data_IF_348532371508
#
_entry.id   IF_348532371508
#
_cell.length_a   1.000
_cell.length_b   1.000
_cell.length_c   1.000
_cell.angle_alpha   90.00
_cell.angle_beta   90.00
_cell.angle_gamma   90.00
#
_symmetry.space_group_name_H-M   'P 1'
#
loop_
_entity.id
_entity.type
_entity.pdbx_description
1 polymer ?
#
# COMPACT_ATOMS: atom_id res chain seq x y z
N UNK A 1 -9.96 12.17 18.10
CA UNK A 1 -9.33 10.63 18.06
C UNK A 1 -11.21 10.17 17.81
N UNK A 2 -12.02 9.04 16.93
CA UNK A 2 -12.95 9.19 17.16
C UNK A 2 -13.12 7.66 17.33
N UNK A 3 -12.93 7.11 18.67
CA UNK A 3 -12.63 5.68 18.72
C UNK A 3 -13.87 4.98 18.07
N UNK A 4 -13.09 3.71 17.66
CA UNK A 4 -14.47 2.74 17.34
C UNK A 4 -14.86 2.38 18.76
N UNK A 5 -15.62 1.87 18.83
CA UNK A 5 -16.58 1.58 20.57
C UNK A 5 -17.71 0.13 19.51
N UNK A 6 -17.63 -0.99 20.22
CA UNK A 6 -18.54 -2.06 20.29
C UNK A 6 -20.01 -1.30 19.95
N UNK A 7 -20.63 -0.47 20.69
CA UNK A 7 -21.81 -0.34 20.80
C UNK A 7 -22.09 0.66 19.41
N UNK A 8 -21.34 0.91 18.16
CA UNK A 8 -21.63 1.39 17.66
C UNK A 8 -22.24 0.84 15.97
N UNK A 9 -23.37 1.13 15.56
CA UNK A 9 -23.71 0.79 14.16
C UNK A 9 -22.04 0.40 13.41
N UNK A 10 -22.82 -0.65 12.46
CA UNK A 10 -21.92 -1.41 11.80
C UNK A 10 -21.22 -0.25 10.80
N UNK A 11 -22.43 0.44 9.89
CA UNK A 11 -22.14 1.48 9.01
C UNK A 11 -21.17 2.41 9.27
N UNK A 12 -21.40 2.45 10.78
CA UNK A 12 -20.35 3.99 11.06
C UNK A 12 -19.23 3.79 11.86
N UNK A 13 -18.76 2.68 12.22
CA UNK A 13 -18.06 1.57 12.33
C UNK A 13 -16.89 1.60 10.44
N UNK A 14 -17.33 0.78 9.85
CA UNK A 14 -16.88 1.17 8.38
C UNK A 14 -16.63 2.30 7.79
N UNK A 15 -17.72 3.11 7.91
CA UNK A 15 -17.11 4.50 7.62
C UNK A 15 -15.67 5.37 8.48
N UNK A 16 -15.62 5.02 9.68
CA UNK A 16 -14.53 5.51 10.56
C UNK A 16 -13.16 4.54 9.87
N UNK A 17 -12.94 3.49 9.90
CA UNK A 17 -12.16 2.60 9.33
C UNK A 17 -11.98 3.23 7.80
N UNK A 18 -12.99 2.99 7.10
CA UNK A 18 -12.49 3.95 6.03
C UNK A 18 -11.47 4.91 5.57
N UNK A 19 -12.78 5.90 6.70
CA UNK A 19 -12.01 7.64 6.59
C UNK A 19 -10.11 7.64 7.20
N UNK A 20 -9.87 6.32 7.74
CA UNK A 20 -8.32 6.25 8.64
C UNK A 20 -7.91 5.39 7.23
N UNK A 21 -8.08 4.48 6.18
CA UNK A 21 -7.40 4.34 5.53
C UNK A 21 -7.39 2.64 5.75
N UNK A 22 -7.94 2.10 6.81
CA UNK A 22 -8.13 0.45 6.96
C UNK A 22 -9.94 0.13 6.32
N UNK A 23 -9.61 -1.06 5.72
CA UNK A 23 -10.58 -1.78 5.32
C UNK A 23 -11.10 -2.86 6.60
N UNK A 24 -12.53 -3.66 5.80
CA UNK A 24 -13.19 -4.32 7.12
C UNK A 24 -12.58 -5.63 7.35
N UNK A 25 -10.96 -5.78 6.52
CA UNK A 25 -10.25 -6.62 7.39
C UNK A 25 -9.39 -6.53 8.31
N UNK A 26 -9.60 -5.14 8.40
CA UNK A 26 -8.91 -4.71 9.92
C UNK A 26 -7.54 -4.09 9.13
N UNK A 27 -6.81 -4.30 7.95
CA UNK A 27 -5.91 -4.04 7.20
C UNK A 27 -6.03 -2.94 6.52
N UNK A 28 -4.45 -2.28 6.20
CA UNK A 28 -4.45 -0.83 5.78
C UNK A 28 -5.05 -1.37 4.15
N UNK A 29 -5.75 -0.21 3.26
CA UNK A 29 -5.97 -0.12 2.07
C UNK A 29 -4.76 0.21 1.33
N UNK A 30 -4.39 -1.20 0.28
CA UNK A 30 -3.18 -1.49 -0.59
C UNK A 30 -3.18 -0.12 -1.08
N UNK A 31 -3.73 0.73 -1.75
CA UNK A 31 -4.36 1.93 -2.78
C UNK A 31 -3.48 3.24 -1.94
N UNK A 32 -3.79 3.35 -1.12
CA UNK A 32 -4.04 4.32 -0.18
C UNK A 32 -2.30 4.30 0.46
N UNK A 33 -2.16 3.22 1.03
CA UNK A 33 -0.51 2.86 1.20
C UNK A 33 0.37 2.95 0.54
N UNK A 34 0.42 2.68 -0.82
CA UNK A 34 1.43 2.87 -2.61
C UNK A 34 1.36 4.27 -2.48
N UNK A 35 0.45 4.60 -2.86
CA UNK A 35 0.59 5.90 -3.93
C UNK A 35 0.49 7.16 -2.67
N UNK A 36 1.69 7.65 -3.74
CA UNK A 36 2.06 9.01 -3.20
C UNK A 36 1.42 9.90 -4.04
N UNK A 37 0.85 11.11 -3.70
CA UNK A 37 0.20 11.74 -4.67
C UNK A 37 0.66 13.36 -5.04
N UNK A 38 2.21 12.94 -4.32
CA UNK A 38 3.26 14.17 -5.02
C UNK A 38 4.17 13.60 -5.62
N UNK A 39 4.27 12.42 -5.93
CA UNK A 39 5.65 11.78 -6.94
C UNK A 39 5.00 10.67 -7.11
N UNK A 40 4.80 10.02 -8.97
CA UNK A 40 4.16 8.73 -9.68
C UNK A 40 5.27 7.73 -9.37
N UNK A 41 7.09 8.30 -9.17
CA UNK A 41 7.97 7.51 -9.10
C UNK A 41 8.12 6.80 -7.82
N UNK A 42 7.91 8.08 -6.67
CA UNK A 42 8.08 6.96 -5.16
C UNK A 42 6.53 6.25 -5.80
N UNK A 43 5.37 6.83 -6.05
CA UNK A 43 4.43 5.50 -6.00
C UNK A 43 4.42 3.76 -6.68
N UNK A 44 5.87 4.08 -7.54
CA UNK A 44 6.25 2.99 -8.30
C UNK A 44 7.16 2.16 -7.68
N UNK A 45 8.01 2.69 -6.74
CA UNK A 45 8.98 2.47 -5.91
C UNK A 45 8.34 1.70 -4.51
N UNK A 46 7.52 2.35 -4.06
CA UNK A 46 6.30 1.71 -3.15
C UNK A 46 6.04 0.45 -3.37
N UNK A 47 5.30 0.37 -4.11
CA UNK A 47 4.51 -0.74 -5.41
C UNK A 47 5.53 -1.88 -4.91
N UNK A 48 7.52 -1.39 -5.62
CA UNK A 48 7.97 -2.23 -5.19
C UNK A 48 8.50 -3.05 -4.27
N UNK A 49 8.36 -2.06 -3.23
CA UNK A 49 9.17 -2.39 -1.82
C UNK A 49 7.62 -3.53 -1.04
N UNK A 50 6.47 -2.90 -1.25
CA UNK A 50 5.43 -3.78 -0.80
C UNK A 50 5.34 -5.43 -1.68
N UNK A 51 5.96 -5.34 -2.82
CA UNK A 51 6.33 -6.64 -3.31
C UNK A 51 7.02 -7.67 -2.93
N UNK A 52 8.29 -6.94 -2.40
CA UNK A 52 9.28 -7.61 -1.51
C UNK A 52 8.54 -7.82 -0.26
N UNK A 53 8.05 -7.37 0.50
CA UNK A 53 7.72 -7.52 1.77
C UNK A 53 6.62 -8.56 1.66
N UNK A 54 5.67 -8.70 0.74
CA UNK A 54 5.08 -10.00 0.10
C UNK A 54 5.54 -11.30 0.42
N UNK A 55 6.91 -11.00 -0.77
CA UNK A 55 7.97 -12.19 -1.35
C UNK A 55 8.52 -12.74 0.16
N UNK A 56 9.28 -11.89 0.96
CA UNK A 56 9.77 -12.45 2.20
C UNK A 56 8.88 -12.75 3.10
N UNK A 57 7.47 -12.78 2.92
CA UNK A 57 6.46 -13.54 3.69
C UNK A 57 5.96 -12.39 5.18
N UNK A 58 6.36 -11.13 4.61
CA UNK A 58 5.96 -10.37 6.17
C UNK A 58 5.10 -9.45 5.80
N UNK A 59 4.36 -9.19 5.27
CA UNK A 59 2.80 -9.27 4.71
C UNK A 59 2.09 -9.53 3.79
N UNK A 60 0.56 -9.84 4.04
CA UNK A 60 -0.09 -10.84 2.87
C UNK A 60 -0.84 -9.75 2.18
N UNK A 61 -1.51 -10.24 1.63
CA UNK A 61 -2.60 -9.32 0.63
C UNK A 61 -3.83 -9.71 1.07
N UNK A 62 -4.98 -9.39 1.27
CA UNK A 62 -6.15 -9.72 2.10
C UNK A 62 -7.28 -8.98 1.17
N UNK A 63 -8.96 -9.65 0.94
CA UNK A 63 -9.25 -8.66 0.27
C UNK A 63 -10.91 -8.57 1.05
N UNK A 64 -11.21 -7.41 1.15
CA UNK A 64 -12.33 -7.19 1.88
C UNK A 64 -13.68 -7.57 1.16
N UNK A 65 -14.70 -7.46 1.61
CA UNK A 65 -16.15 -8.05 1.26
C UNK A 65 -16.50 -7.37 -0.34
N UNK A 66 -15.60 -6.24 -0.44
CA UNK A 66 -15.99 -5.41 -2.08
C UNK A 66 -15.49 -5.92 -2.80
N UNK A 67 -14.37 -6.95 -2.93
CA UNK A 67 -12.99 -7.09 -3.84
C UNK A 67 -11.97 -6.17 -3.81
N UNK A 68 -12.04 -5.40 -2.18
CA UNK A 68 -10.63 -4.65 -2.38
C UNK A 68 -9.70 -4.89 -1.42
N UNK A 69 -8.56 -4.66 -2.12
CA UNK A 69 -6.96 -5.47 -1.28
C UNK A 69 -6.50 -4.36 -0.39
N UNK A 70 -6.40 -5.17 0.65
CA UNK A 70 -5.77 -5.05 2.25
C UNK A 70 -4.63 -5.12 2.46
N UNK A 71 -3.51 -4.59 3.10
CA UNK A 71 -2.03 -5.39 3.30
C UNK A 71 -2.59 -5.87 5.13
N UNK A 72 -1.65 -6.66 5.31
CA UNK A 72 -1.64 -7.39 6.81
C UNK A 72 -0.50 -7.77 7.23
N UNK A 73 -0.19 -7.36 8.46
CA UNK A 73 0.99 -8.43 8.90
C UNK A 73 0.80 -9.87 8.99
N UNK A 74 1.98 -10.73 8.52
CA UNK A 74 2.33 -12.05 8.75
C UNK A 74 2.68 -12.38 10.47
N UNK A 75 1.39 -12.63 11.08
CA UNK A 75 2.40 -13.29 12.45
C UNK A 75 2.74 -14.23 11.92
N UNK A 76 4.09 -14.45 12.75
CA UNK A 76 4.89 -15.52 12.86
C UNK A 76 5.07 -16.00 14.08
N UNK A 77 4.41 -16.04 15.11
CA UNK A 77 4.70 -16.36 16.08
C UNK A 77 4.07 -17.49 16.40
N UNK A 78 2.89 -17.77 15.76
CA UNK A 78 2.04 -18.89 16.21
C UNK A 78 2.56 -20.20 15.25
N UNK A 79 3.29 -19.51 14.47
CA UNK A 79 3.58 -21.17 13.82
C UNK A 79 5.14 -21.42 14.36
N UNK A 80 5.48 -21.79 15.43
CA UNK A 80 6.70 -22.68 16.09
C UNK A 80 6.50 -24.16 16.01
N UNK A 81 5.69 -24.52 14.78
CA UNK A 81 5.25 -26.10 14.59
C UNK A 81 5.39 -26.42 13.59
N UNK A 82 6.21 -26.83 12.94
CA UNK A 82 6.92 -27.49 11.69
C UNK A 82 6.87 -26.06 10.21
N UNK A 83 8.32 -26.55 9.99
CA UNK A 83 8.64 -25.83 8.58
C UNK A 83 7.57 -26.53 7.08
N UNK A 84 6.97 -26.48 7.20
CA UNK A 84 5.83 -27.02 6.40
C UNK A 84 5.60 -25.24 5.43
N UNK A 85 6.43 -26.34 4.54
CA UNK A 85 6.81 -25.62 2.72
C UNK A 85 5.09 -25.86 2.35
N UNK A 86 4.23 -25.59 3.03
CA UNK A 86 2.36 -25.63 2.88
C UNK A 86 3.06 -24.34 1.75
N UNK A 87 2.76 -24.98 0.33
CA UNK A 87 2.95 -24.40 -1.38
C UNK A 87 1.81 -23.61 -1.16
N UNK A 88 2.06 -22.28 -0.50
CA UNK A 88 0.93 -21.09 -0.32
C UNK A 88 0.96 -20.67 -1.90
N UNK A 89 -0.12 -20.97 -2.28
CA UNK A 89 -0.51 -21.18 -3.95
C UNK A 89 -0.35 -19.25 -4.23
N UNK A 90 1.31 -19.69 -5.06
CA UNK A 90 1.97 -18.40 -5.23
C UNK A 90 0.84 -17.42 -6.17
N UNK A 91 -0.35 -16.70 -5.16
CA UNK A 91 -0.92 -15.81 -5.79
C UNK A 91 -0.06 -14.80 -6.19
N UNK A 92 0.26 -14.70 -7.43
CA UNK A 92 0.69 -13.50 -8.32
C UNK A 92 0.30 -12.58 -8.64
N UNK A 93 -0.31 -11.08 -7.78
CA UNK A 93 -0.95 -10.67 -8.28
C UNK A 93 -0.59 -9.66 -9.18
N UNK A 94 -0.76 -9.56 -10.43
CA UNK A 94 0.26 -8.47 -11.32
C UNK A 94 -0.80 -6.83 -10.88
N UNK A 95 0.12 -6.29 -10.74
CA UNK A 95 -0.67 -4.75 -10.30
C UNK A 95 0.36 -4.01 -11.32
N UNK A 96 -0.53 -3.20 -12.65
CA UNK A 96 0.00 -1.99 -13.42
C UNK A 96 -0.78 -0.38 -12.86
N UNK A 97 0.55 0.13 -12.53
CA UNK A 97 0.28 1.52 -12.76
C UNK A 97 0.69 2.29 -13.78
N UNK A 98 0.19 3.16 -14.26
CA UNK A 98 0.51 4.28 -15.27
C UNK A 98 0.41 5.58 -14.82
N UNK A 99 -0.22 6.59 -14.74
CA UNK A 99 0.77 8.12 -15.00
C UNK A 99 -1.49 8.50 -14.98
N UNK A 100 -2.17 8.15 -15.52
CA UNK A 100 -3.86 7.67 -15.97
C UNK A 100 -4.36 7.06 -14.62
N UNK A 101 -4.05 5.78 -14.33
CA UNK A 101 -4.34 5.36 -13.03
C UNK A 101 -4.26 5.97 -11.86
N UNK A 102 -3.05 5.97 -12.17
CA UNK A 102 -2.25 6.77 -10.48
C UNK A 102 -3.10 8.31 -9.96
N UNK A 103 -3.34 9.53 -11.42
CA UNK A 103 -4.08 10.21 -11.04
C UNK A 103 -5.59 9.54 -10.99
N UNK A 104 -6.53 9.13 -11.29
CA UNK A 104 -8.08 8.59 -10.99
C UNK A 104 -7.67 8.01 -9.74
N UNK A 105 -6.80 7.43 -9.04
CA UNK A 105 -6.98 6.63 -7.73
C UNK A 105 -6.58 8.29 -6.88
N UNK A 106 -5.72 8.81 -6.92
CA UNK A 106 -5.94 10.11 -6.11
C UNK A 106 -7.01 10.76 -6.33
N UNK A 107 -7.65 11.38 -7.16
CA UNK A 107 -8.85 12.16 -7.41
C UNK A 107 -10.51 11.18 -6.60
N UNK A 108 -10.44 10.07 -6.73
CA UNK A 108 -11.16 9.32 -6.51
C UNK A 108 -10.79 9.11 -5.00
N UNK A 109 -10.21 8.78 -4.90
CA UNK A 109 -10.18 8.71 -2.54
C UNK A 109 -9.11 10.16 -2.54
N UNK A 110 -9.17 11.38 -2.97
CA UNK A 110 -8.93 12.60 -2.35
C UNK A 110 -7.78 12.76 -1.68
N UNK A 111 -6.75 11.68 -2.13
CA UNK A 111 -5.14 11.88 -1.27
C UNK A 111 -4.84 12.92 -2.06
N UNK A 112 -4.32 13.84 -0.79
CA UNK A 112 -3.74 15.23 -0.67
C UNK A 112 -2.37 15.09 -0.22
N UNK A 113 -2.10 14.10 0.75
CA UNK A 113 -0.84 13.28 1.39
C UNK A 113 -0.43 12.43 1.35
N UNK A 114 0.60 11.05 1.19
CA UNK A 114 1.07 10.11 1.22
C UNK A 114 0.84 9.79 2.76
N UNK A 115 0.50 8.49 2.73
CA UNK A 115 0.40 7.64 4.00
C UNK A 115 1.71 7.59 4.46
N UNK A 116 2.96 7.23 4.06
CA UNK A 116 4.24 7.19 4.34
C UNK A 116 5.38 8.40 4.18
N UNK A 117 6.07 8.92 4.43
CA UNK A 117 6.89 9.64 4.37
C UNK A 117 7.20 10.51 2.75
N UNK A 118 7.04 11.06 2.62
CA UNK A 118 7.55 11.54 1.08
C UNK A 118 9.27 11.57 1.10
N UNK A 119 10.09 11.21 -0.04
CA UNK A 119 11.28 11.14 0.02
C UNK A 119 11.78 12.75 -0.72
N UNK A 120 12.60 13.03 -0.01
CA UNK A 120 13.34 14.23 -0.95
C UNK A 120 14.12 13.84 -2.10
N UNK A 121 13.55 13.80 -3.22
CA UNK A 121 13.98 13.32 -4.39
C UNK A 121 15.77 14.62 -4.53
N UNK A 122 16.92 13.58 -4.40
CA UNK A 122 18.12 13.71 -5.02
C UNK A 122 17.96 14.79 -6.21
N UNK A 123 18.57 15.86 -6.33
CA UNK A 123 18.66 17.13 -6.84
C UNK A 123 20.16 16.31 -7.48
N UNK A 124 20.63 16.01 -9.08
CA UNK A 124 21.04 15.80 -9.40
C UNK A 124 21.73 16.68 -10.19
N UNK A 125 22.74 17.29 -9.27
CA UNK A 125 23.44 17.82 -9.24
C UNK A 125 24.92 17.21 -9.51
N UNK A 126 24.58 16.57 -10.51
CA UNK A 126 25.96 15.62 -10.88
C UNK A 126 26.94 16.48 -11.91
N UNK A 127 28.63 16.48 -11.83
CA UNK A 127 29.14 17.11 -12.67
C UNK A 127 29.17 16.50 -14.02
N UNK A 128 27.96 17.31 -14.95
CA UNK A 128 28.05 16.71 -16.15
C UNK A 128 26.62 17.79 -16.93
N UNK A 129 25.99 19.27 -16.31
CA UNK A 129 25.10 20.18 -16.83
C UNK A 129 26.00 20.52 -17.59
N UNK A 130 26.91 20.33 -18.77
CA UNK A 130 27.86 21.31 -19.79
C UNK A 130 28.23 20.11 -20.76
N UNK A 131 27.15 20.05 -21.58
CA UNK A 131 27.29 19.93 -23.05
C UNK A 131 27.55 18.15 -23.75
N UNK A 132 26.55 17.73 -23.94
CA UNK A 132 26.43 16.81 -24.71
C UNK A 132 26.23 17.39 -26.42
N UNK A 133 25.89 17.96 -26.75
CA UNK A 133 26.26 19.46 -28.06
C UNK A 133 27.11 19.89 -27.89
N UNK A 134 28.53 19.64 -28.98
CA UNK A 134 29.60 20.20 -29.08
C UNK A 134 30.03 19.97 -30.18
#
# INVERSE_FOLDING_TARGET
>A
MDLIDDDMEEDEKTRIMHNHGLRSTGGIDLMRFVVNPKSFGQTIENMFYVSFLIRDGRVEIDFDEFGLPALAPVDREAEEEEPTRHGAAKHQAILSMDMETWRDIINTFGLQEPMIAHRKEATNAGPGARGWYS
#
